data_IF_445485638724
#
_entry.id   IF_445485638724
#
_cell.length_a   1.000
_cell.length_b   1.000
_cell.length_c   1.000
_cell.angle_alpha   90.00
_cell.angle_beta   90.00
_cell.angle_gamma   90.00
#
_symmetry.space_group_name_H-M   'P 1'
#
loop_
_entity.id
_entity.type
_entity.pdbx_description
1 polymer ?
#
# COMPACT_ATOMS: atom_id res chain seq x y z
N UNK A 1 -4.94 -20.57 -13.95
CA UNK A 1 -5.57 -21.55 -13.66
C UNK A 1 -5.34 -22.10 -12.03
N UNK A 2 -5.77 -22.14 -11.03
CA UNK A 2 -5.77 -22.74 -10.06
C UNK A 2 -6.83 -23.68 -9.28
N UNK A 3 -6.33 -24.74 -9.41
CA UNK A 3 -7.37 -25.95 -8.60
C UNK A 3 -6.90 -26.93 -7.60
N UNK A 4 -7.82 -27.10 -6.68
CA UNK A 4 -7.81 -28.04 -5.34
C UNK A 4 -8.72 -28.92 -5.15
N UNK A 5 -8.41 -30.15 -4.47
CA UNK A 5 -9.45 -31.00 -4.17
C UNK A 5 -8.83 -31.53 -2.77
N UNK A 6 -9.05 -31.50 -1.72
CA UNK A 6 -8.97 -32.44 -0.29
C UNK A 6 -9.46 -33.51 -0.57
N UNK A 7 -8.36 -34.35 0.60
CA UNK A 7 -8.84 -35.38 0.52
C UNK A 7 -8.86 -36.04 1.97
N UNK A 8 -9.73 -37.08 2.59
CA UNK A 8 -10.02 -37.56 3.40
C UNK A 8 -8.24 -37.85 4.60
N UNK A 9 -7.60 -38.01 3.94
CA UNK A 9 -6.21 -38.34 4.74
C UNK A 9 -5.32 -36.77 5.08
N UNK A 10 -6.42 -35.78 5.19
CA UNK A 10 -5.77 -34.43 5.46
C UNK A 10 -4.37 -33.53 4.42
N UNK A 11 -4.49 -34.87 3.47
CA UNK A 11 -3.71 -33.76 2.11
C UNK A 11 -4.69 -33.17 1.45
N UNK A 12 -3.87 -32.04 0.71
CA UNK A 12 -4.61 -30.93 -0.37
C UNK A 12 -3.96 -31.03 -1.52
N UNK A 13 -4.40 -32.11 -2.97
CA UNK A 13 -3.93 -31.80 -3.95
C UNK A 13 -4.53 -30.37 -4.81
N UNK A 14 -3.56 -29.91 -5.06
CA UNK A 14 -3.31 -28.52 -5.95
C UNK A 14 -2.64 -28.32 -7.38
N UNK A 15 -3.34 -27.70 -7.90
CA UNK A 15 -2.52 -27.76 -9.52
C UNK A 15 -2.81 -26.50 -10.07
N UNK A 16 -1.36 -26.22 -10.57
CA UNK A 16 -1.13 -24.62 -11.07
C UNK A 16 -0.99 -24.65 -12.31
N UNK A 17 -1.77 -23.96 -13.36
CA UNK A 17 -1.37 -24.04 -15.05
C UNK A 17 -1.42 -22.30 -15.00
N UNK A 18 -0.51 -22.46 -16.11
CA UNK A 18 -0.28 -20.86 -17.08
C UNK A 18 0.22 -21.17 -17.88
N UNK A 19 -0.25 -20.06 -18.90
CA UNK A 19 0.14 -20.13 -20.42
C UNK A 19 1.59 -19.51 -20.79
N UNK A 20 2.02 -19.90 -21.76
CA UNK A 20 3.45 -19.60 -22.01
C UNK A 20 3.45 -18.07 -22.61
N UNK A 21 2.59 -17.65 -22.85
CA UNK A 21 2.88 -15.93 -23.13
C UNK A 21 3.81 -15.05 -22.80
N UNK A 22 4.53 -15.64 -21.99
CA UNK A 22 6.01 -15.11 -21.53
C UNK A 22 6.84 -16.47 -20.91
N UNK A 23 7.43 -16.40 -22.73
CA UNK A 23 8.51 -17.97 -21.69
C UNK A 23 9.63 -17.71 -21.04
N UNK A 24 10.04 -16.60 -20.78
CA UNK A 24 11.13 -16.29 -19.83
C UNK A 24 10.62 -16.82 -18.11
N UNK A 25 8.90 -16.44 -17.96
CA UNK A 25 8.40 -17.28 -16.63
C UNK A 25 9.00 -18.22 -16.15
N UNK A 26 9.50 -18.44 -15.19
CA UNK A 26 10.27 -19.95 -14.39
C UNK A 26 9.40 -20.23 -12.89
N UNK A 27 8.64 -19.80 -12.55
CA UNK A 27 7.91 -19.92 -11.07
C UNK A 27 6.59 -19.66 -11.40
N UNK A 28 5.53 -20.21 -10.11
CA UNK A 28 4.55 -20.19 -10.43
C UNK A 28 3.99 -20.52 -8.39
N UNK A 29 3.76 -19.25 -8.47
CA UNK A 29 3.07 -19.38 -6.72
C UNK A 29 1.66 -19.50 -6.07
N UNK A 30 1.11 -19.88 -4.87
CA UNK A 30 0.15 -19.74 -4.33
C UNK A 30 0.42 -19.03 -2.56
N UNK A 31 0.01 -17.74 -2.50
CA UNK A 31 0.15 -16.88 -0.85
C UNK A 31 -1.17 -17.33 -0.48
N UNK A 32 -1.21 -17.72 1.09
CA UNK A 32 -2.59 -18.04 1.97
C UNK A 32 -2.32 -16.69 2.86
N UNK A 33 -3.04 -15.82 2.35
CA UNK A 33 -3.35 -14.41 2.69
C UNK A 33 -4.37 -14.65 4.45
N UNK A 34 -4.62 -13.93 5.50
CA UNK A 34 -5.41 -13.35 6.07
C UNK A 34 -6.38 -12.06 5.47
N UNK A 35 -5.91 -11.25 4.78
CA UNK A 35 -6.58 -10.45 4.34
C UNK A 35 -6.24 -9.62 2.61
N UNK A 36 -6.91 -8.81 2.01
CA UNK A 36 -6.43 -8.67 0.47
C UNK A 36 -5.27 -8.07 0.51
N UNK A 37 -4.01 -7.77 1.27
CA UNK A 37 -3.00 -7.00 1.54
C UNK A 37 -1.73 -8.39 1.25
N UNK A 38 -1.26 -7.95 0.28
CA UNK A 38 0.54 -8.64 0.53
C UNK A 38 1.68 -8.26 1.40
N UNK A 39 1.77 -9.13 2.66
CA UNK A 39 2.45 -9.06 3.54
C UNK A 39 3.19 -10.63 4.12
N UNK A 40 2.58 -10.91 5.38
CA UNK A 40 3.17 -11.95 6.10
C UNK A 40 2.40 -13.05 5.92
N UNK A 41 2.84 -13.65 4.84
CA UNK A 41 2.52 -14.63 4.76
C UNK A 41 2.97 -16.20 4.03
N UNK A 42 2.45 -17.41 4.13
CA UNK A 42 3.27 -18.94 4.10
C UNK A 42 3.06 -18.88 2.73
N UNK A 43 3.43 -19.10 1.74
CA UNK A 43 3.85 -18.69 -0.18
C UNK A 43 3.83 -20.63 -0.23
N UNK A 44 3.23 -21.18 -1.02
CA UNK A 44 3.81 -22.66 -2.11
C UNK A 44 3.81 -22.16 -3.64
N UNK A 45 5.79 -22.11 -3.56
CA UNK A 45 5.70 -22.12 -5.09
C UNK A 45 6.04 -23.50 -5.80
N UNK A 46 6.24 -23.18 -6.97
CA UNK A 46 6.84 -24.26 -8.00
C UNK A 46 7.99 -23.58 -8.42
N UNK A 47 8.94 -23.88 -8.64
CA UNK A 47 10.36 -23.76 -9.56
C UNK A 47 10.75 -24.31 -10.57
N UNK A 48 10.84 -24.53 -12.01
CA UNK A 48 11.20 -24.64 -13.33
C UNK A 48 12.53 -23.72 -13.59
N UNK A 49 13.93 -24.29 -12.98
CA UNK A 49 14.89 -23.71 -13.13
C UNK A 49 15.48 -24.21 -14.21
N UNK A 50 15.81 -23.10 -15.26
CA UNK A 50 16.25 -23.43 -16.58
C UNK A 50 17.78 -24.53 -16.56
N UNK A 51 17.98 -24.95 -15.44
CA UNK A 51 19.03 -26.07 -15.39
C UNK A 51 18.70 -26.96 -14.09
N UNK A 52 18.17 -28.21 -13.92
CA UNK A 52 17.53 -29.26 -13.28
C UNK A 52 16.44 -29.49 -13.05
N UNK A 53 15.63 -30.09 -12.21
CA UNK A 53 14.62 -30.30 -11.96
C UNK A 53 13.73 -29.33 -11.19
N UNK A 54 12.59 -29.54 -12.01
CA UNK A 54 11.24 -28.77 -11.44
C UNK A 54 10.98 -29.04 -10.26
N UNK A 55 10.63 -28.03 -8.99
CA UNK A 55 10.59 -28.54 -7.92
C UNK A 55 9.21 -27.83 -6.91
N UNK A 56 8.84 -28.51 -5.80
CA UNK A 56 8.16 -27.56 -5.01
C UNK A 56 8.36 -27.24 -3.87
N UNK A 57 8.55 -25.86 -3.28
CA UNK A 57 9.19 -25.59 -2.18
C UNK A 57 8.12 -24.55 -1.19
N UNK A 58 8.20 -24.06 0.06
CA UNK A 58 7.52 -23.91 0.99
C UNK A 58 8.30 -22.74 1.01
N UNK A 59 8.03 -20.93 0.66
CA UNK A 59 8.83 -20.11 1.36
C UNK A 59 7.42 -18.42 2.39
N UNK A 60 8.40 -17.68 2.73
CA UNK A 60 6.84 -16.95 3.59
C UNK A 60 7.59 -15.49 3.65
N UNK A 61 6.47 -14.77 2.71
CA UNK A 61 6.52 -13.49 2.97
C UNK A 61 6.93 -12.91 4.08
N UNK A 62 7.28 -11.79 4.13
CA UNK A 62 8.27 -10.82 5.16
C UNK A 62 7.90 -9.36 4.93
N UNK A 63 6.94 -8.64 5.03
CA UNK A 63 6.61 -7.42 4.45
C UNK A 63 7.03 -7.63 3.25
N UNK A 64 8.41 -7.33 2.48
CA UNK A 64 8.33 -7.14 1.39
C UNK A 64 9.69 -7.88 0.63
N UNK A 65 9.76 -9.03 1.27
CA UNK A 65 10.98 -10.27 1.62
C UNK A 65 10.19 -11.39 1.40
N UNK A 66 11.00 -12.25 0.81
CA UNK A 66 10.39 -13.76 0.67
C UNK A 66 11.62 -14.40 1.55
N UNK A 67 11.43 -15.54 2.31
CA UNK A 67 12.44 -16.29 3.61
C UNK A 67 11.90 -17.46 2.98
N UNK A 68 13.02 -18.29 2.65
CA UNK A 68 13.21 -19.73 2.51
C UNK A 68 13.18 -20.64 3.98
N UNK A 69 12.81 -21.43 4.20
CA UNK A 69 13.00 -22.83 4.99
C UNK A 69 15.01 -22.82 5.12
N UNK A 70 15.50 -22.48 6.34
CA UNK A 70 16.63 -22.61 5.73
C UNK A 70 17.21 -23.76 7.30
N UNK A 71 16.53 -23.71 8.34
CA UNK A 71 16.69 -24.32 9.28
C UNK A 71 16.03 -25.88 9.58
N UNK A 72 17.22 -26.94 9.90
CA UNK A 72 16.79 -28.50 9.76
C UNK A 72 15.43 -28.63 9.95
N UNK A 73 15.03 -28.70 10.99
CA UNK A 73 13.21 -28.42 11.28
C UNK A 73 12.23 -28.09 10.35
N UNK A 74 12.54 -26.76 9.82
CA UNK A 74 11.38 -26.72 8.37
C UNK A 74 11.91 -27.44 7.36
N UNK A 75 13.03 -27.77 6.47
CA UNK A 75 13.46 -28.46 5.74
C UNK A 75 12.71 -29.68 6.15
N UNK A 76 12.59 -30.67 7.00
CA UNK A 76 12.11 -31.85 7.31
C UNK A 76 10.67 -31.68 7.32
N UNK A 77 9.90 -30.24 7.67
CA UNK A 77 8.49 -30.10 7.77
C UNK A 77 8.31 -29.94 6.39
N UNK A 78 9.04 -29.49 5.50
CA UNK A 78 8.64 -28.93 3.73
C UNK A 78 8.71 -30.11 3.17
N UNK A 79 9.33 -31.10 3.58
CA UNK A 79 9.85 -32.81 2.85
C UNK A 79 8.48 -33.44 3.40
N UNK A 80 8.52 -33.24 4.64
CA UNK A 80 6.93 -34.06 4.67
C UNK A 80 5.65 -33.84 4.70
N UNK A 81 5.50 -32.09 4.62
CA UNK A 81 4.30 -31.91 4.31
C UNK A 81 4.31 -31.14 3.05
N UNK A 82 5.24 -31.01 1.93
CA UNK A 82 5.11 -30.70 0.67
C UNK A 82 5.35 -31.77 -0.10
N UNK A 83 4.62 -32.68 -1.55
CA UNK A 83 4.86 -33.60 -2.37
C UNK A 83 5.00 -32.66 -3.63
N UNK A 84 5.72 -32.41 -4.81
CA UNK A 84 5.86 -32.28 -6.19
C UNK A 84 4.76 -33.68 -6.82
N UNK A 85 4.19 -34.17 -7.29
CA UNK A 85 3.40 -34.94 -7.94
C UNK A 85 3.89 -34.97 -9.17
N UNK A 86 3.84 -33.87 -10.04
CA UNK A 86 4.03 -33.38 -11.51
C UNK A 86 4.54 -31.93 -11.69
N UNK A 87 5.49 -32.02 -12.69
CA UNK A 87 5.52 -30.62 -12.85
C UNK A 87 6.40 -30.49 -14.63
N UNK A 88 5.72 -30.12 -15.00
CA UNK A 88 6.57 -29.67 -16.87
C UNK A 88 6.40 -28.17 -16.93
N UNK A 89 7.38 -27.42 -17.71
CA UNK A 89 7.36 -26.37 -18.48
C UNK A 89 8.07 -26.74 -19.79
N UNK A 90 6.99 -26.03 -20.84
CA UNK A 90 6.88 -26.57 -21.94
C UNK A 90 6.54 -25.42 -23.19
N UNK A 91 6.36 -25.75 -24.04
CA UNK A 91 5.52 -24.83 -25.05
C UNK A 91 3.92 -24.45 -24.97
N UNK A 92 2.95 -25.80 -24.05
CA UNK A 92 2.11 -25.40 -23.59
C UNK A 92 1.34 -24.52 -22.38
N UNK A 93 3.36 -23.85 -22.04
CA UNK A 93 3.57 -23.21 -20.79
C UNK A 93 3.71 -23.93 -19.49
N UNK A 94 3.45 -23.34 -18.42
CA UNK A 94 3.66 -24.02 -17.22
C UNK A 94 2.77 -24.64 -16.24
N UNK A 95 2.66 -26.12 -15.71
CA UNK A 95 2.00 -26.96 -14.93
C UNK A 95 3.05 -27.38 -14.05
N UNK A 96 1.96 -27.26 -12.74
CA UNK A 96 2.47 -27.73 -11.47
C UNK A 96 1.46 -28.51 -10.60
N UNK A 97 1.14 -29.67 -10.05
CA UNK A 97 0.34 -30.46 -9.56
C UNK A 97 1.65 -30.56 -8.55
N UNK A 98 0.65 -30.84 -6.65
CA UNK A 98 1.86 -31.15 -6.26
C UNK A 98 0.88 -31.51 -4.66
N UNK A 99 0.73 -31.84 -3.88
CA UNK A 99 -0.13 -32.25 -2.56
C UNK A 99 0.59 -31.33 -1.13
N UNK A 100 -0.08 -31.04 -0.58
CA UNK A 100 0.04 -30.21 1.33
C UNK A 100 -0.50 -30.94 2.11
N UNK A 101 -0.02 -31.44 2.90
CA UNK A 101 -0.72 -31.53 4.37
C UNK A 101 -1.17 -30.25 4.90
N UNK A 102 -2.83 -30.33 5.26
CA UNK A 102 -3.06 -29.34 5.67
C UNK A 102 -3.33 -29.24 7.74
N UNK A 103 -2.86 -30.51 7.94
CA UNK A 103 -2.90 -30.32 9.51
C UNK A 103 -1.46 -30.55 10.09
N UNK A 104 -0.30 -30.08 9.92
CA UNK A 104 1.17 -29.60 10.33
C UNK A 104 1.65 -28.20 9.86
N UNK A 105 0.38 -27.43 10.21
CA UNK A 105 0.88 -25.68 10.64
C UNK A 105 2.51 -25.57 11.35
N UNK A 106 2.87 -24.34 10.53
CA UNK A 106 4.04 -24.29 10.67
C UNK A 106 4.26 -22.76 10.12
N UNK A 107 5.57 -22.03 9.96
CA UNK A 107 5.51 -20.51 9.75
C UNK A 107 5.51 -20.88 7.89
N UNK A 108 5.81 -21.80 7.56
CA UNK A 108 6.00 -22.06 6.30
C UNK A 108 4.99 -23.04 5.55
N UNK A 109 4.28 -23.59 6.49
CA UNK A 109 3.37 -24.52 6.03
C UNK A 109 1.80 -24.07 6.90
N UNK A 110 0.97 -23.79 5.93
CA UNK A 110 -0.18 -22.50 6.23
C UNK A 110 -1.49 -24.04 6.91
N UNK A 111 -2.10 -24.01 7.53
CA UNK A 111 -3.40 -24.89 7.99
C UNK A 111 -4.24 -25.12 6.89
N UNK A 112 -4.55 -25.74 5.90
CA UNK A 112 -5.28 -25.57 4.85
C UNK A 112 -6.91 -25.60 5.16
N UNK A 113 -7.35 -25.94 6.61
CA UNK A 113 -8.58 -26.07 6.79
C UNK A 113 -9.21 -24.88 7.44
N UNK A 114 -8.03 -23.57 7.07
CA UNK A 114 -8.88 -22.69 7.60
C UNK A 114 -9.15 -21.60 5.95
N UNK A 115 -9.66 -20.19 6.13
CA UNK A 115 -10.16 -19.60 5.52
C UNK A 115 -8.93 -18.78 4.67
N UNK A 116 -8.64 -18.95 3.49
CA UNK A 116 -7.75 -17.88 3.02
C UNK A 116 -7.91 -17.36 2.26
N UNK A 117 -7.89 -15.73 2.23
CA UNK A 117 -6.93 -14.97 0.38
C UNK A 117 -6.08 -15.54 -0.23
N UNK A 118 -6.44 -15.92 -1.16
CA UNK A 118 -5.37 -16.60 -2.25
C UNK A 118 -4.71 -15.46 -3.20
N UNK A 119 -3.54 -15.71 -2.69
CA UNK A 119 -2.58 -14.65 -4.33
C UNK A 119 -2.02 -15.91 -5.11
N UNK A 120 -2.31 -15.52 -6.11
CA UNK A 120 -1.83 -16.64 -7.03
C UNK A 120 -1.24 -15.70 -8.12
N UNK A 121 0.37 -15.96 -8.40
CA UNK A 121 1.36 -15.22 -9.15
C UNK A 121 1.83 -16.24 -9.99
N UNK A 122 2.69 -15.56 -11.38
CA UNK A 122 3.11 -16.10 -11.83
C UNK A 122 4.58 -15.25 -12.51
N UNK A 123 6.02 -15.57 -12.55
CA UNK A 123 6.95 -14.64 -12.93
C UNK A 123 7.93 -15.41 -13.07
N UNK A 124 9.24 -14.67 -13.40
CA UNK A 124 10.64 -14.59 -13.27
C UNK A 124 11.47 -14.96 -12.21
N UNK A 125 12.30 -15.80 -11.59
CA UNK A 125 12.85 -15.99 -10.89
C UNK A 125 14.59 -16.20 -10.76
N UNK A 126 15.64 -16.03 -10.22
CA UNK A 126 17.03 -16.52 -10.86
C UNK A 126 16.86 -17.81 -9.19
N UNK A 127 15.93 -17.45 -8.04
CA UNK A 127 16.35 -18.39 -7.55
C UNK A 127 15.89 -20.17 -7.82
N UNK A 128 16.37 -20.80 -7.39
CA UNK A 128 16.33 -22.16 -7.54
C UNK A 128 15.43 -23.24 -6.83
N UNK A 129 14.81 -22.22 -5.70
CA UNK A 129 13.62 -22.46 -5.07
C UNK A 129 12.56 -21.53 -4.88
N UNK A 130 13.08 -20.24 -4.77
CA UNK A 130 12.30 -19.08 -4.16
C UNK A 130 11.42 -18.35 -5.14
N UNK A 131 10.61 -18.02 -4.85
CA UNK A 131 10.18 -17.01 -5.85
C UNK A 131 10.82 -15.74 -6.02
N UNK A 132 10.22 -14.89 -7.57
CA UNK A 132 11.62 -13.96 -7.85
C UNK A 132 10.24 -12.73 -7.53
N UNK A 133 10.60 -11.57 -7.65
CA UNK A 133 9.79 -10.36 -8.14
C UNK A 133 8.90 -10.07 -8.91
N UNK A 134 7.78 -9.91 -8.39
CA UNK A 134 6.16 -9.94 -9.50
C UNK A 134 6.29 -8.29 -9.53
N UNK A 135 5.44 -8.36 -10.84
CA UNK A 135 5.18 -6.87 -10.76
C UNK A 135 3.97 -6.31 -9.85
N UNK A 136 4.24 -4.77 -10.07
CA UNK A 136 3.49 -4.10 -8.95
C UNK A 136 2.72 -3.00 -9.95
N UNK A 137 2.53 -3.83 -11.29
CA UNK A 137 1.38 -3.02 -12.09
C UNK A 137 0.39 -4.17 -12.41
N UNK A 138 -0.84 -3.96 -12.49
CA UNK A 138 -2.21 -4.37 -12.41
C UNK A 138 -2.65 -5.06 -13.79
N UNK A 139 -1.85 -4.43 -14.42
CA UNK A 139 -1.83 -4.59 -16.16
C UNK A 139 -1.19 -5.54 -16.40
N UNK A 140 0.57 -5.61 -16.03
CA UNK A 140 0.94 -6.94 -16.09
C UNK A 140 0.54 -8.22 -15.66
N UNK A 141 0.69 -9.15 -16.64
CA UNK A 141 0.90 -10.77 -16.28
C UNK A 141 1.65 -11.02 -15.57
N UNK A 142 2.43 -10.48 -14.69
CA UNK A 142 3.16 -11.03 -13.25
C UNK A 142 2.56 -10.15 -12.67
N UNK A 143 1.54 -9.40 -12.33
CA UNK A 143 0.85 -9.22 -11.06
C UNK A 143 -0.06 -10.36 -10.47
N UNK A 144 -0.08 -10.56 -9.21
CA UNK A 144 -0.93 -11.42 -8.37
C UNK A 144 -2.16 -11.44 -8.88
N UNK A 145 -3.28 -12.39 -9.17
CA UNK A 145 -4.71 -12.18 -8.74
C UNK A 145 -4.85 -12.90 -7.87
N UNK A 146 -5.29 -11.67 -6.94
CA UNK A 146 -6.42 -12.07 -5.98
C UNK A 146 -7.30 -12.52 -6.18
N UNK A 147 -8.23 -13.28 -5.07
CA UNK A 147 -9.25 -14.36 -4.67
C UNK A 147 -10.58 -12.81 -4.57
N UNK A 148 -11.47 -13.04 -4.59
CA UNK A 148 -12.40 -11.89 -3.96
C UNK A 148 -12.74 -12.16 -2.67
N UNK A 149 -13.01 -13.24 -2.63
CA UNK A 149 -13.02 -14.14 -0.73
C UNK A 149 -12.30 -14.76 -0.43
N UNK A 150 -12.66 -15.05 0.76
CA UNK A 150 -11.81 -16.18 1.36
C UNK A 150 -11.75 -17.65 1.03
N UNK A 151 -11.28 -18.35 0.98
CA UNK A 151 -11.45 -19.62 0.34
C UNK A 151 -10.59 -20.72 1.36
N UNK A 152 -11.63 -21.94 1.99
CA UNK A 152 -10.80 -23.05 2.07
C UNK A 152 -10.59 -24.33 1.59
N UNK A 153 -9.20 -24.42 1.01
CA UNK A 153 -8.73 -25.43 0.21
C UNK A 153 -8.71 -26.60 0.87
N UNK A 154 -8.75 -27.01 2.15
CA UNK A 154 -8.81 -28.04 2.98
C UNK A 154 -10.55 -28.83 3.24
N UNK A 155 -11.32 -27.79 2.69
CA UNK A 155 -12.57 -28.73 2.86
C UNK A 155 -13.07 -29.56 1.84
N UNK A 156 -13.37 -30.54 2.18
CA UNK A 156 -13.50 -32.22 1.57
C UNK A 156 -14.94 -31.81 0.95
N UNK A 157 -14.67 -30.76 -0.35
CA UNK A 157 -16.08 -30.97 -1.31
C UNK A 157 -16.64 -32.45 -1.41
N UNK A 158 -17.26 -33.03 -1.46
CA UNK A 158 -18.12 -34.42 -0.85
C UNK A 158 -18.54 -34.19 -1.85
N UNK A 159 -18.49 -34.82 -3.33
CA UNK A 159 -19.32 -34.95 -4.73
C UNK A 159 -20.44 -35.44 -4.03
N UNK A 160 -21.70 -34.84 -3.72
CA UNK A 160 -22.97 -35.78 -3.30
C UNK A 160 -23.72 -36.65 -4.79
N UNK A 161 -23.96 -37.09 -4.64
CA UNK A 161 -24.35 -38.08 -5.73
C UNK A 161 -25.52 -37.47 -6.16
N UNK A 162 -25.79 -37.38 -7.51
CA UNK A 162 -26.91 -37.26 -8.83
C UNK A 162 -28.15 -36.27 -7.97
N UNK A 163 -28.87 -35.43 -8.92
CA UNK A 163 -29.74 -34.51 -7.87
C UNK A 163 -31.28 -35.49 -8.18
N UNK A 164 -31.04 -35.92 -6.55
CA UNK A 164 -32.90 -36.42 -6.41
C UNK A 164 -33.70 -35.62 -7.35
N UNK A 165 -34.13 -36.06 -7.84
CA UNK A 165 -35.46 -35.65 -8.43
C UNK A 165 -36.50 -35.67 -7.11
N UNK A 166 -37.40 -34.41 -7.49
CA UNK A 166 -38.13 -34.50 -5.92
C UNK A 166 -39.20 -33.65 -6.52
N UNK A 167 -39.99 -33.22 -7.31
CA UNK A 167 -41.54 -32.72 -7.48
C UNK A 167 -41.52 -31.41 -7.69
N UNK A 168 -41.93 -30.76 -9.01
CA UNK A 168 -42.45 -29.76 -9.31
C UNK A 168 -43.00 -29.02 -8.10
N UNK A 169 -43.45 -27.79 -8.04
CA UNK A 169 -44.92 -26.78 -8.38
C UNK A 169 -44.14 -25.68 -9.13
N UNK A 170 -44.40 -25.48 -10.50
CA UNK A 170 -43.93 -24.30 -10.70
C UNK A 170 -44.96 -23.13 -10.10
N UNK A 171 -44.36 -22.34 -9.49
CA UNK A 171 -44.98 -20.68 -10.04
C UNK A 171 -43.54 -19.64 -10.17
N UNK A 172 -43.56 -19.67 -11.50
CA UNK A 172 -42.90 -18.16 -11.93
C UNK A 172 -42.60 -16.99 -11.53
N UNK A 173 -41.76 -16.17 -10.01
CA UNK A 173 -41.97 -15.17 -9.31
C UNK A 173 -40.82 -14.80 -9.15
N UNK A 174 -40.45 -14.10 -10.09
CA UNK A 174 -39.17 -13.13 -10.24
C UNK A 174 -39.46 -12.50 -8.90
N UNK A 175 -38.59 -12.61 -7.66
CA UNK A 175 -38.40 -11.60 -7.16
C UNK A 175 -37.11 -11.88 -6.51
N UNK A 176 -36.24 -10.33 -6.79
CA UNK A 176 -35.47 -9.59 -6.12
C UNK A 176 -35.16 -9.43 -4.98
N UNK A 177 -35.06 -10.31 -4.07
CA UNK A 177 -35.14 -9.54 -2.58
C UNK A 177 -33.69 -9.12 -2.64
N UNK A 178 -33.41 -7.68 -2.96
CA UNK A 178 -32.15 -6.69 -2.66
C UNK A 178 -32.61 -6.55 -0.82
N UNK A 179 -31.88 -8.15 0.15
CA UNK A 179 -31.46 -7.45 0.86
C UNK A 179 -30.38 -6.49 1.35
N UNK A 180 -30.78 -5.65 1.42
CA UNK A 180 -29.77 -4.46 1.05
C UNK A 180 -29.21 -4.32 2.96
N UNK A 181 -28.45 -5.29 2.91
CA UNK A 181 -27.12 -5.23 3.80
C UNK A 181 -26.34 -4.09 3.38
N UNK A 182 -25.91 -3.07 4.14
CA UNK A 182 -25.31 -2.28 4.05
C UNK A 182 -23.47 -2.77 3.64
N UNK A 183 -22.97 -3.99 3.16
CA UNK A 183 -21.43 -4.07 2.88
C UNK A 183 -21.17 -3.06 2.41
N UNK A 184 -20.21 -2.23 3.51
CA UNK A 184 -19.54 -0.85 3.21
C UNK A 184 -18.59 -1.60 2.24
N UNK A 185 -18.95 -1.10 0.96
CA UNK A 185 -18.13 -1.22 -0.30
C UNK A 185 -16.63 -0.75 -0.18
N UNK A 186 -15.53 -2.16 0.05
CA UNK A 186 -14.31 -1.70 0.85
C UNK A 186 -14.70 -1.18 -1.02
N UNK A 187 -13.14 0.05 -1.61
CA UNK A 187 -12.62 0.67 -2.69
C UNK A 187 -11.93 -0.91 -3.43
N UNK A 188 -12.40 -0.32 -5.06
CA UNK A 188 -11.54 -1.12 -5.72
C UNK A 188 -10.05 -1.45 -5.57
N UNK A 189 -8.60 -2.01 -5.47
CA UNK A 189 -7.49 -2.49 -5.42
C UNK A 189 -7.22 -1.25 -6.09
N UNK A 190 -7.57 -0.90 -7.37
CA UNK A 190 -7.07 0.32 -8.61
C UNK A 190 -7.42 1.81 -7.68
N UNK A 191 -8.83 1.86 -7.25
CA UNK A 191 -9.25 3.57 -6.63
C UNK A 191 -8.51 3.29 -4.94
N UNK A 192 -7.98 2.59 -4.13
CA UNK A 192 -7.00 2.52 -3.26
C UNK A 192 -5.65 3.07 -3.63
N UNK A 193 -5.40 2.30 -4.84
CA UNK A 193 -3.68 3.04 -5.08
C UNK A 193 -3.74 4.05 -5.65
N UNK A 194 -5.60 4.97 -6.40
CA UNK A 194 -5.54 6.36 -6.99
C UNK A 194 -5.33 6.85 -5.68
N UNK A 195 -6.26 6.65 -4.40
CA UNK A 195 -6.33 7.68 -3.80
C UNK A 195 -4.45 7.70 -2.50
N UNK A 196 -4.37 6.97 -2.55
CA UNK A 196 -2.78 6.94 -2.05
C UNK A 196 -1.87 7.77 -3.37
N UNK A 197 -2.21 7.99 -4.69
CA UNK A 197 -1.23 8.71 -5.01
C UNK A 197 -1.86 9.91 -5.15
N UNK A 198 -3.35 10.10 -5.12
CA UNK A 198 -3.79 11.44 -4.76
C UNK A 198 -3.96 12.07 -3.77
N UNK A 199 -3.32 11.76 -2.78
CA UNK A 199 -2.71 11.96 -1.24
C UNK A 199 -1.49 12.28 -1.04
N UNK A 200 -0.37 11.51 -1.87
CA UNK A 200 0.42 12.34 -2.19
C UNK A 200 0.83 13.38 -2.84
N UNK A 201 0.25 13.86 -3.72
CA UNK A 201 0.32 15.01 -4.50
C UNK A 201 -0.26 16.29 -2.95
N UNK A 202 -1.59 15.87 -2.66
CA UNK A 202 -2.00 17.20 -2.03
C UNK A 202 -0.92 16.93 -0.50
N UNK A 203 -0.52 16.08 -0.22
CA UNK A 203 0.62 16.39 0.75
C UNK A 203 2.17 17.05 -0.05
N UNK A 204 2.28 16.91 -0.95
CA UNK A 204 3.67 18.38 -1.03
C UNK A 204 3.07 19.30 -1.76
N UNK A 205 1.82 19.43 -2.39
CA UNK A 205 1.31 20.66 -2.32
C UNK A 205 1.07 21.40 -1.23
N UNK A 206 0.61 20.75 -0.04
CA UNK A 206 0.23 21.62 1.25
C UNK A 206 1.42 21.60 1.70
N UNK A 207 2.79 21.04 1.47
CA UNK A 207 4.33 21.80 2.28
C UNK A 207 4.37 22.42 1.44
N UNK A 208 4.61 23.04 0.36
CA UNK A 208 4.74 23.99 -0.65
C UNK A 208 4.19 25.36 -0.18
N UNK A 209 2.84 25.60 0.06
CA UNK A 209 1.95 26.28 0.67
C UNK A 209 2.14 26.54 1.89
N UNK A 210 2.67 25.99 2.90
CA UNK A 210 2.68 26.10 4.33
C UNK A 210 4.19 26.34 4.24
N UNK A 211 4.86 25.91 3.93
CA UNK A 211 6.83 26.20 3.95
C UNK A 211 6.86 28.33 3.78
N UNK A 212 6.18 27.82 2.41
CA UNK A 212 6.32 29.42 1.58
C UNK A 212 5.63 30.55 2.68
N UNK A 213 4.02 30.33 2.94
CA UNK A 213 3.12 30.94 3.70
C UNK A 213 4.23 31.40 5.01
N UNK A 214 4.77 30.41 5.54
CA UNK A 214 5.12 30.13 6.70
C UNK A 214 6.53 31.33 6.49
N UNK A 215 7.60 31.06 5.55
CA UNK A 215 8.73 32.35 5.09
C UNK A 215 8.36 34.10 5.27
N UNK A 216 7.03 34.07 3.97
CA UNK A 216 6.47 34.87 3.77
C UNK A 216 5.98 35.85 5.42
N UNK A 217 5.06 34.84 6.02
CA UNK A 217 4.96 35.30 6.90
C UNK A 217 5.77 35.79 7.91
N UNK A 218 6.67 35.12 8.59
CA UNK A 218 7.88 35.45 9.30
C UNK A 218 9.10 36.98 8.60
N UNK A 219 8.76 36.76 7.32
CA UNK A 219 9.31 38.20 6.85
C UNK A 219 8.14 39.43 6.69
N UNK A 220 7.54 39.82 6.42
CA UNK A 220 6.91 40.40 6.16
C UNK A 220 5.40 41.01 6.92
N UNK A 221 4.94 39.97 7.81
CA UNK A 221 3.75 40.17 8.74
C UNK A 221 4.43 40.36 10.06
N UNK A 222 5.57 40.19 10.31
CA UNK A 222 6.67 41.29 11.47
C UNK A 222 6.34 42.20 11.38
N UNK A 223 6.09 43.13 11.04
CA UNK A 223 6.25 44.40 10.90
C UNK A 223 4.42 45.39 11.39
N UNK A 224 3.55 44.40 10.79
CA UNK A 224 2.76 45.13 10.44
C UNK A 224 1.43 44.75 12.24
N UNK A 225 2.10 43.73 13.04
CA UNK A 225 1.44 43.55 13.92
C UNK A 225 2.30 44.13 15.29
N UNK A 226 3.06 45.34 14.95
CA UNK A 226 3.73 45.95 16.13
C UNK A 226 3.14 46.66 17.48
N UNK A 227 1.88 47.09 17.28
CA UNK A 227 1.02 48.07 18.03
C UNK A 227 -0.28 46.82 18.91
N UNK A 228 -0.16 45.52 18.68
CA UNK A 228 -1.65 45.18 18.95
C UNK A 228 -0.61 43.84 19.67
N UNK A 229 -0.67 43.20 21.18
CA UNK A 229 -0.42 42.56 22.14
C UNK A 229 -1.24 41.82 22.94
N UNK A 230 -2.03 41.02 22.02
CA UNK A 230 -2.87 40.26 22.81
C UNK A 230 -2.10 39.28 23.89
N UNK A 231 -2.30 39.80 25.03
CA UNK A 231 -1.72 38.75 26.34
C UNK A 231 -0.32 39.24 26.74
N UNK A 232 0.33 40.41 25.82
CA UNK A 232 1.72 41.00 26.35
C UNK A 232 2.58 40.84 25.30
N UNK A 233 2.54 39.53 24.66
CA UNK A 233 3.26 38.89 23.28
C UNK A 233 2.67 39.87 22.35
N UNK A 234 3.80 39.68 20.91
CA UNK A 234 3.61 40.36 19.68
C UNK A 234 2.83 39.13 18.75
N UNK A 235 2.30 39.51 18.12
CA UNK A 235 1.30 38.17 16.88
C UNK A 235 1.98 37.43 16.76
N UNK A 236 3.66 37.83 16.13
CA UNK A 236 4.65 37.18 15.33
C UNK A 236 5.01 36.23 16.62
N UNK A 237 5.02 35.86 17.38
CA UNK A 237 5.11 34.84 18.21
C UNK A 237 4.32 33.93 19.05
N UNK A 238 2.77 34.06 18.74
CA UNK A 238 1.88 33.50 18.60
C UNK A 238 1.87 32.40 17.33
N UNK A 239 2.17 33.38 16.66
CA UNK A 239 2.16 32.81 15.15
C UNK A 239 3.01 31.68 14.90
N UNK A 240 4.65 32.41 15.43
CA UNK A 240 5.92 31.17 15.63
C UNK A 240 5.24 30.40 16.00
N UNK A 241 5.48 30.45 17.44
CA UNK A 241 4.65 29.50 18.39
C UNK A 241 3.51 28.14 17.81
N UNK A 242 3.18 28.60 17.28
CA UNK A 242 1.52 27.74 16.64
C UNK A 242 2.43 26.90 15.42
N UNK A 243 3.37 27.15 15.15
CA UNK A 243 3.83 27.01 14.06
C UNK A 243 5.46 26.27 14.44
N UNK A 244 5.82 26.50 15.40
CA UNK A 244 7.35 25.55 16.06
C UNK A 244 6.98 24.79 16.80
N UNK A 245 5.36 24.24 17.14
CA UNK A 245 5.01 23.26 17.75
C UNK A 245 4.87 21.84 16.09
N UNK A 246 5.51 22.26 15.09
CA UNK A 246 5.44 21.59 14.06
C UNK A 246 7.06 21.09 13.16
N UNK A 247 8.14 21.80 13.82
CA UNK A 247 9.25 21.39 13.42
C UNK A 247 10.61 21.93 14.60
N UNK A 248 11.24 21.14 14.76
CA UNK A 248 12.43 21.71 15.82
C UNK A 248 14.03 22.35 15.52
N UNK A 249 14.08 23.11 16.10
CA UNK A 249 15.34 23.76 16.22
C UNK A 249 16.17 24.45 14.85
N UNK A 250 15.75 26.10 15.50
CA UNK A 250 16.73 26.76 14.93
C UNK A 250 16.84 28.64 14.98
N UNK A 251 16.26 28.53 16.34
CA UNK A 251 16.01 29.97 16.84
C UNK A 251 17.27 30.58 17.79
N UNK A 252 18.25 30.00 18.57
CA UNK A 252 19.00 30.74 18.58
C UNK A 252 19.70 31.91 18.22
N UNK A 253 20.18 31.59 16.71
CA UNK A 253 20.90 32.69 15.90
C UNK A 253 20.48 33.95 15.57
N UNK A 254 19.01 34.30 15.64
CA UNK A 254 18.34 35.29 14.94
C UNK A 254 17.85 36.54 16.47
N UNK A 255 18.39 36.27 17.42
CA UNK A 255 18.09 36.75 19.16
C UNK A 255 19.66 37.98 18.62
N UNK A 256 20.45 37.87 17.98
CA UNK A 256 21.52 38.44 18.20
C UNK A 256 21.64 39.08 17.31
N UNK A 257 20.90 38.95 16.15
CA UNK A 257 20.78 40.16 15.12
C UNK A 257 20.15 41.06 15.77
N UNK A 258 19.47 41.19 16.08
CA UNK A 258 18.54 42.49 17.18
C UNK A 258 19.02 43.27 17.86
N UNK A 259 20.15 42.93 18.31
CA UNK A 259 20.97 43.97 19.56
C UNK A 259 22.29 44.72 18.79
N UNK A 260 22.46 44.11 17.42
CA UNK A 260 23.57 45.02 16.85
C UNK A 260 23.09 46.29 16.06
N UNK A 261 21.65 46.41 15.98
CA UNK A 261 20.78 47.52 15.76
C UNK A 261 20.56 48.83 16.14
N UNK A 262 21.00 48.89 17.49
CA UNK A 262 20.70 50.24 18.53
C UNK A 262 21.66 50.29 19.17
N UNK A 263 21.91 52.07 19.30
CA UNK A 263 23.21 52.24 19.86
C UNK A 263 22.28 52.38 21.45
N UNK A 264 22.89 52.14 22.50
CA UNK A 264 22.29 51.97 23.70
C UNK A 264 23.86 52.87 24.89
N UNK A 265 22.74 53.77 25.20
CA UNK A 265 24.57 54.59 26.37
C UNK A 265 24.89 53.31 27.35
N UNK A 266 25.78 54.07 28.14
CA UNK A 266 26.06 52.85 29.15
C UNK A 266 25.18 52.59 30.38
N UNK A 267 24.23 53.17 30.32
CA UNK A 267 22.96 53.59 31.34
C UNK A 267 21.87 52.37 30.83
N UNK A 268 22.00 51.89 29.51
CA UNK A 268 21.27 50.92 28.95
C UNK A 268 20.37 51.71 28.19
N UNK A 269 19.69 52.59 27.91
CA UNK A 269 18.54 53.36 26.99
C UNK A 269 18.66 53.49 25.66
N UNK A 270 18.45 53.62 24.65
CA UNK A 270 18.42 53.58 23.44
C UNK A 270 18.45 55.41 23.01
N UNK A 271 19.94 55.10 22.52
CA UNK A 271 20.30 56.78 21.87
C UNK A 271 20.14 57.16 20.30
N UNK A 272 19.38 56.36 19.51
CA UNK A 272 18.74 56.42 18.11
C UNK A 272 18.70 54.90 17.62
N UNK A 273 17.18 55.31 16.96
CA UNK A 273 16.82 53.91 16.06
C UNK A 273 16.36 54.70 15.18
N UNK A 274 16.71 53.68 13.75
CA UNK A 274 17.24 54.39 12.24
C UNK A 274 15.79 54.60 11.98
N UNK A 275 15.11 55.52 11.11
CA UNK A 275 13.98 55.77 10.68
C UNK A 275 13.12 54.29 10.00
N UNK A 276 12.49 53.86 9.86
CA UNK A 276 11.67 52.95 9.72
C UNK A 276 11.10 53.20 8.03
N UNK A 277 11.85 52.95 7.39
CA UNK A 277 11.52 52.87 5.53
C UNK A 277 10.47 51.42 5.60
N UNK A 278 9.41 51.87 5.76
CA UNK A 278 8.18 51.76 5.35
C UNK A 278 7.70 51.47 3.31
N UNK A 279 8.51 50.39 3.12
CA UNK A 279 8.91 50.67 1.60
C UNK A 279 7.13 49.20 0.89
N UNK A 280 6.30 50.27 0.22
CA UNK A 280 4.92 49.89 0.37
C UNK A 280 4.93 48.72 -0.65
N UNK A 281 6.10 48.92 -1.67
CA UNK A 281 6.17 47.73 -3.23
C UNK A 281 6.11 46.24 -2.54
N UNK A 282 6.14 45.94 -1.31
CA UNK A 282 5.90 44.41 -1.03
C UNK A 282 4.84 43.63 -0.80
N UNK A 283 3.64 44.87 -0.77
CA UNK A 283 2.10 44.82 -0.45
C UNK A 283 1.72 44.21 -1.85
N UNK A 284 1.73 44.93 -3.27
CA UNK A 284 1.43 43.88 -4.33
C UNK A 284 1.81 42.95 -4.21
N UNK A 285 3.10 42.67 -3.83
CA UNK A 285 3.65 41.04 -4.31
C UNK A 285 3.09 40.13 -3.38
N UNK A 286 2.22 40.34 -2.40
CA UNK A 286 1.57 39.66 -1.43
C UNK A 286 0.38 39.48 -2.01
N UNK A 287 -0.51 40.46 -2.69
CA UNK A 287 -1.52 39.94 -3.18
C UNK A 287 -1.69 39.77 -4.63
N UNK A 288 -0.42 39.87 -5.31
CA UNK A 288 -0.11 38.79 -6.55
C UNK A 288 0.14 37.35 -6.51
N UNK A 289 0.27 37.07 -5.23
CA UNK A 289 0.72 35.61 -4.65
C UNK A 289 -0.44 35.47 -4.19
N UNK A 290 -1.44 35.49 -3.69
CA UNK A 290 -2.36 35.43 -3.28
C UNK A 290 -3.58 35.53 -4.50
N UNK A 291 -3.76 35.40 -5.46
CA UNK A 291 -4.53 36.16 -6.73
C UNK A 291 -3.84 34.48 -7.42
N UNK A 292 -2.64 34.46 -7.69
CA UNK A 292 -2.04 33.35 -8.43
C UNK A 292 -2.55 31.77 -7.32
N UNK A 293 -2.73 31.93 -6.10
CA UNK A 293 -2.95 31.12 -5.30
C UNK A 293 -4.67 30.65 -5.63
N UNK A 294 -5.30 31.81 -5.18
CA UNK A 294 -6.65 31.37 -5.61
C UNK A 294 -6.65 30.79 -7.22
N UNK A 295 -6.51 31.12 -8.39
CA UNK A 295 -6.17 30.78 -9.28
C UNK A 295 -5.81 29.23 -9.65
N UNK A 296 -5.01 29.35 -8.98
CA UNK A 296 -4.15 27.66 -9.03
C UNK A 296 -5.60 27.02 -7.91
N UNK A 297 -5.99 27.19 -6.74
CA UNK A 297 -6.74 26.62 -6.30
C UNK A 297 -8.36 25.85 -6.99
N UNK A 298 -8.39 27.32 -7.63
CA UNK A 298 -9.64 26.77 -8.29
C UNK A 298 -9.75 26.15 -9.77
N UNK A 299 -8.35 25.85 -10.64
CA UNK A 299 -7.76 25.12 -11.27
C UNK A 299 -8.26 23.07 -11.08
N UNK A 300 -7.21 23.46 -9.92
CA UNK A 300 -7.13 21.95 -9.20
C UNK A 300 -8.75 21.54 -8.84
N UNK A 301 -9.83 22.40 -8.17
CA UNK A 301 -10.80 21.66 -7.85
C UNK A 301 -11.84 21.94 -9.05
N UNK A 302 -11.49 22.19 -10.08
CA UNK A 302 -11.92 22.21 -11.30
C UNK A 302 -11.42 20.79 -12.12
N UNK A 303 -10.20 20.03 -11.95
CA UNK A 303 -9.86 19.29 -12.27
C UNK A 303 -10.00 18.24 -11.44
N UNK A 304 -10.66 18.33 -10.38
CA UNK A 304 -11.07 17.04 -9.26
C UNK A 304 -12.34 16.92 -10.01
N UNK A 305 -13.77 18.09 -9.91
CA UNK A 305 -14.38 17.75 -10.38
C UNK A 305 -14.80 17.17 -11.39
N UNK A 306 -14.02 17.44 -12.81
CA UNK A 306 -14.26 16.78 -13.85
C UNK A 306 -14.01 15.50 -13.98
N UNK A 307 -12.76 15.43 -12.91
CA UNK A 307 -12.45 13.94 -13.07
C UNK A 307 -13.26 12.72 -12.21
N UNK A 308 -13.86 13.38 -11.33
CA UNK A 308 -15.15 12.75 -10.46
C UNK A 308 -16.42 13.02 -11.36
N UNK A 309 -16.44 13.51 -12.42
CA UNK A 309 -17.54 13.80 -13.06
C UNK A 309 -18.06 12.30 -14.81
N UNK A 310 -16.18 11.83 -14.86
CA UNK A 310 -16.17 11.12 -15.95
C UNK A 310 -16.28 9.89 -15.11
#
# INVERSE_FOLDING_TARGET
MFTYSASEDGWVEMEMASSNDFPSFNYMAVGFSNDDKMGDEPVTQCVFPNTGKAGAYFSYNVDKNNEDPTAAVDLTAENENLKLIYAHRGEDGMYCHFRQMSSKESKFAPNLDKEYQLFLVRGETDDPKGPGLHSLDPRSAGYPYITERKINVGQVQRRDAEPKLGSDNDTMGSTLETETTAVASWPSPETKFWLVRVHGILMILAWFVFLMTGVLSARYLRDNFSSSTPFGLKWWFHILSHLKNKAPNKTISMEMRNRSAHRYDDSGKIINSPPKIINQKPLHGLTALWVFFVLFSICVAALLIMMLTT
#
